data_IF_241806843658
#
_entry.id   IF_241806843658
#
_cell.length_a   1.000
_cell.length_b   1.000
_cell.length_c   1.000
_cell.angle_alpha   90.00
_cell.angle_beta   90.00
_cell.angle_gamma   90.00
#
_symmetry.space_group_name_H-M   'P 1'
#
loop_
_entity.id
_entity.type
_entity.pdbx_description
1 polymer ?
#
# COMPACT_ATOMS: atom_id res chain seq x y z
N UNK A 1 9.39 2.90 -21.35
CA UNK A 1 8.06 3.05 -20.78
C UNK A 1 7.14 3.77 -20.14
N UNK A 2 6.54 4.35 -20.85
CA UNK A 2 5.68 5.61 -20.32
C UNK A 2 4.64 4.89 -19.10
N UNK A 3 5.21 5.21 -17.53
CA UNK A 3 4.34 4.60 -16.47
C UNK A 3 2.71 5.04 -17.22
N UNK A 4 1.96 4.18 -17.28
CA UNK A 4 0.27 4.78 -17.91
C UNK A 4 0.19 5.36 -16.32
N UNK A 5 -0.82 6.55 -16.98
CA UNK A 5 -1.59 7.63 -16.24
C UNK A 5 -2.12 6.82 -15.52
N UNK A 6 -2.76 5.74 -15.45
CA UNK A 6 -3.28 4.56 -13.97
C UNK A 6 -2.25 4.26 -13.38
N UNK A 7 -1.20 4.22 -13.49
CA UNK A 7 0.10 3.86 -12.43
C UNK A 7 0.16 4.96 -12.02
N UNK A 8 0.36 5.90 -12.18
CA UNK A 8 0.90 7.38 -11.36
C UNK A 8 -0.17 7.55 -10.38
N UNK A 9 -1.78 7.52 -10.97
CA UNK A 9 -3.05 7.70 -9.77
C UNK A 9 -3.14 6.51 -8.91
N UNK A 10 -2.50 5.36 -8.87
CA UNK A 10 -2.25 4.69 -8.09
C UNK A 10 -1.16 4.23 -6.70
N UNK A 11 0.19 4.94 -7.36
CA UNK A 11 1.32 5.09 -6.89
C UNK A 11 0.42 6.52 -6.05
N UNK A 12 0.20 7.82 -6.57
CA UNK A 12 -0.44 9.12 -5.54
C UNK A 12 -1.15 8.77 -4.34
N UNK A 13 -2.53 7.59 -4.88
CA UNK A 13 -3.12 7.23 -4.23
C UNK A 13 -1.94 6.43 -2.67
N UNK A 14 -1.36 5.36 -3.30
CA UNK A 14 -0.90 4.64 -2.37
C UNK A 14 -0.12 5.68 -1.37
N UNK A 15 0.63 6.64 -1.59
CA UNK A 15 1.73 7.90 -0.77
C UNK A 15 0.50 8.20 0.20
N UNK A 16 -0.78 8.56 -0.51
CA UNK A 16 -1.43 9.30 0.52
C UNK A 16 -2.04 8.30 1.61
N UNK A 17 -2.43 7.59 0.93
CA UNK A 17 -2.85 6.08 2.22
C UNK A 17 -1.52 5.83 3.33
N UNK A 18 -0.63 5.37 2.83
CA UNK A 18 0.63 5.35 3.39
C UNK A 18 1.21 6.67 4.47
N UNK A 19 1.02 7.79 4.18
CA UNK A 19 1.04 9.20 4.84
C UNK A 19 -0.11 8.86 5.80
N UNK A 20 -1.40 8.81 5.67
CA UNK A 20 -2.58 9.04 6.51
C UNK A 20 -2.62 7.37 7.72
N UNK A 21 -1.59 6.41 7.12
CA UNK A 21 -1.47 5.32 7.92
C UNK A 21 -0.02 5.61 8.77
N UNK A 22 1.03 6.37 8.69
CA UNK A 22 1.73 7.28 9.46
C UNK A 22 1.40 7.72 10.43
N UNK A 23 0.63 8.58 10.03
CA UNK A 23 -0.29 9.65 10.83
C UNK A 23 -1.18 9.23 12.04
N UNK A 24 -1.43 7.62 12.33
CA UNK A 24 -2.24 7.42 13.00
C UNK A 24 -1.36 6.99 14.64
N UNK A 25 -2.11 7.65 15.97
CA UNK A 25 -1.22 7.49 16.71
C UNK A 25 -1.36 5.76 17.26
N UNK A 26 -1.90 5.17 16.38
CA UNK A 26 -2.17 3.72 16.97
C UNK A 26 -2.48 2.58 15.39
N UNK A 27 -1.46 2.41 14.98
CA UNK A 27 -1.39 1.62 13.86
C UNK A 27 -2.15 -0.18 13.64
N UNK A 28 -2.20 -0.58 15.24
CA UNK A 28 -3.32 -1.70 15.41
C UNK A 28 -4.71 -0.58 15.31
N UNK A 29 -5.09 0.17 15.28
CA UNK A 29 -6.70 -0.03 15.51
C UNK A 29 -7.12 0.15 14.20
N UNK A 30 -8.81 0.30 14.41
CA UNK A 30 -9.56 -0.27 13.02
C UNK A 30 -9.24 0.62 11.95
N UNK A 31 -8.85 1.82 12.51
CA UNK A 31 -8.75 2.86 11.03
C UNK A 31 -6.98 2.63 10.77
N UNK A 32 -6.57 2.16 11.11
CA UNK A 32 -5.00 1.65 10.17
C UNK A 32 -4.97 -0.09 10.26
N UNK A 33 -6.13 -0.66 10.70
CA UNK A 33 -6.01 -1.87 10.03
C UNK A 33 -6.56 -1.80 8.69
N UNK A 34 -7.58 -0.51 8.51
CA UNK A 34 -8.66 -0.51 7.67
C UNK A 34 -7.51 0.14 6.77
N UNK A 35 -6.57 1.01 6.82
CA UNK A 35 -5.35 1.58 5.91
C UNK A 35 -4.84 0.72 5.56
N UNK A 36 -3.81 0.18 6.40
CA UNK A 36 -3.28 -1.44 5.97
C UNK A 36 -3.99 -2.09 4.82
N UNK A 37 -5.13 -2.05 4.93
CA UNK A 37 -6.00 -2.88 3.97
C UNK A 37 -6.25 -2.16 2.60
N UNK A 38 -6.66 -1.18 2.76
CA UNK A 38 -6.29 -0.13 1.55
C UNK A 38 -5.18 0.03 0.55
N UNK A 39 -4.09 0.03 1.44
CA UNK A 39 -2.01 0.22 0.91
C UNK A 39 -2.28 -1.29 0.11
N UNK A 40 -2.73 -2.48 0.87
CA UNK A 40 -2.74 -3.95 0.65
C UNK A 40 -3.22 -3.98 -1.16
N UNK A 41 -4.57 -3.56 -1.43
CA UNK A 41 -5.34 -3.04 -2.60
C UNK A 41 -4.87 -2.58 -3.57
N UNK A 42 -4.08 -1.52 -3.33
CA UNK A 42 -3.24 -0.28 -4.36
C UNK A 42 -2.22 -1.19 -4.83
N UNK A 43 -1.37 -1.53 -3.64
CA UNK A 43 0.02 -1.94 -3.88
C UNK A 43 -0.21 -3.37 -5.13
N UNK A 44 -1.36 -4.23 -5.05
CA UNK A 44 -1.58 -5.40 -5.59
C UNK A 44 -2.38 -5.03 -7.04
N UNK A 45 -2.81 -3.60 -7.03
CA UNK A 45 -3.26 -2.81 -8.52
C UNK A 45 -1.99 -2.57 -9.27
N UNK A 46 -1.10 -1.93 -8.60
CA UNK A 46 0.37 -1.89 -9.06
C UNK A 46 0.76 -3.12 -9.93
N UNK A 47 1.27 -3.84 -9.20
CA UNK A 47 1.89 -5.41 -9.28
C UNK A 47 1.22 -5.59 -10.12
N UNK A 48 -0.28 -5.57 -10.42
CA UNK A 48 -0.58 -6.74 -11.78
C UNK A 48 -0.94 -5.54 -13.20
N UNK A 49 -0.28 -3.82 -12.64
CA UNK A 49 -0.21 -3.40 -13.55
C UNK A 49 1.52 -3.25 -14.24
N UNK A 50 2.08 -3.25 -13.23
CA UNK A 50 3.67 -3.24 -13.59
C UNK A 50 3.99 -4.38 -13.74
N UNK A 51 3.37 -5.45 -13.94
CA UNK A 51 4.09 -7.26 -14.50
C UNK A 51 5.10 -7.75 -13.69
N UNK A 52 5.07 -6.80 -12.40
CA UNK A 52 6.07 -7.07 -11.46
C UNK A 52 5.40 -8.37 -10.50
N UNK A 53 5.93 -9.63 -10.38
CA UNK A 53 5.60 -10.73 -10.10
C UNK A 53 6.23 -9.92 -8.04
N UNK A 54 4.98 -10.46 -7.13
CA UNK A 54 4.31 -9.88 -6.14
C UNK A 54 6.25 -9.23 -5.46
N UNK A 55 5.91 -8.00 -5.32
CA UNK A 55 7.34 -7.45 -4.31
C UNK A 55 7.11 -7.89 -2.91
N UNK A 56 8.07 -9.17 -2.81
CA UNK A 56 8.26 -9.69 -1.35
C UNK A 56 8.13 -8.95 -0.01
N UNK A 57 8.94 -7.76 -0.41
CA UNK A 57 9.37 -6.71 0.42
C UNK A 57 8.03 -6.00 1.29
N UNK A 58 6.78 -6.15 0.87
CA UNK A 58 5.93 -5.29 1.48
C UNK A 58 5.39 -6.33 2.91
N UNK A 59 5.22 -7.66 2.08
CA UNK A 59 4.51 -8.38 2.98
C UNK A 59 5.12 -8.73 4.14
N UNK A 60 5.86 -8.87 3.94
CA UNK A 60 7.22 -9.05 5.32
C UNK A 60 6.98 -7.43 6.40
N UNK A 61 7.29 -6.25 5.91
CA UNK A 61 7.04 -4.95 6.58
C UNK A 61 5.61 -5.07 7.91
N UNK A 62 4.65 -5.28 6.73
CA UNK A 62 3.27 -5.27 7.76
C UNK A 62 3.29 -5.95 8.41
N UNK A 63 3.39 -7.21 8.29
CA UNK A 63 3.22 -8.45 9.27
C UNK A 63 4.12 -8.20 10.31
N UNK A 64 5.02 -7.94 10.54
CA UNK A 64 5.56 -7.59 11.82
C UNK A 64 5.15 -6.40 12.50
N UNK A 65 4.52 -5.56 11.95
CA UNK A 65 4.15 -4.26 12.87
C UNK A 65 2.29 -4.49 13.35
N UNK A 66 1.93 -5.34 12.95
CA UNK A 66 0.30 -5.83 13.45
C UNK A 66 0.37 -7.08 14.30
N UNK A 67 1.46 -7.89 15.04
CA UNK A 67 1.67 -8.88 15.72
C UNK A 67 2.40 -7.98 17.01
#
# INVERSE_FOLDING_TARGET
>A
MTASKRVLRLRKKRDEIWKAFLKLPKRGSFSGIHLANQLEKVQQQLDKLEGKRKSKRYLAEVHIEIF
#
